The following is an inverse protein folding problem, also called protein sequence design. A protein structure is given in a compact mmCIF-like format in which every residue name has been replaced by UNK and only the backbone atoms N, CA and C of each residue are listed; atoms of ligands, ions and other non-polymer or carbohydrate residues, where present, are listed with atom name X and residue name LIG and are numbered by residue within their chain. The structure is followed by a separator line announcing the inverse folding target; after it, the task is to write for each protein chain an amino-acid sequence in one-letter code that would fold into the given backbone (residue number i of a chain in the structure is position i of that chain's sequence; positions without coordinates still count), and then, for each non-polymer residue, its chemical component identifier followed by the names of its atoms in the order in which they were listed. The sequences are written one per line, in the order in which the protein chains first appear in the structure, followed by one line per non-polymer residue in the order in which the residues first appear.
data_IF_653548821915
#
_entry.id   IF_653548821915
#
_cell.length_a   1.000
_cell.length_b   1.000
_cell.length_c   1.000
_cell.angle_alpha   90.00
_cell.angle_beta   90.00
_cell.angle_gamma   90.00
#
_symmetry.space_group_name_H-M   'P 1'
#
loop_
_entity.id
_entity.type
_entity.pdbx_description
1 polymer ?
#
# COMPACT_ATOMS: atom_id res chain seq x y z
N UNK A 1 29.38 -19.36 62.73
CA UNK A 1 29.17 -20.18 61.36
C UNK A 1 28.06 -19.44 61.19
N UNK A 2 28.08 -18.00 60.39
CA UNK A 2 27.36 -17.22 59.83
C UNK A 2 26.60 -17.57 58.39
N UNK A 3 25.47 -17.56 58.50
CA UNK A 3 24.53 -17.86 57.00
C UNK A 3 24.63 -16.82 56.10
N UNK A 4 25.28 -16.75 55.09
CA UNK A 4 24.46 -15.60 54.61
C UNK A 4 23.50 -15.96 53.37
N UNK A 5 22.43 -15.32 54.45
CA UNK A 5 21.15 -15.34 53.81
C UNK A 5 20.94 -14.52 52.36
N UNK A 6 20.82 -15.39 51.34
CA UNK A 6 20.42 -14.52 50.05
C UNK A 6 19.76 -13.47 50.07
N UNK A 7 20.34 -12.35 49.43
CA UNK A 7 19.53 -11.19 48.96
C UNK A 7 19.49 -11.70 46.86
N UNK A 8 18.24 -12.28 46.71
CA UNK A 8 18.42 -12.39 45.39
C UNK A 8 17.21 -11.19 44.98
N UNK A 9 17.85 -10.36 44.08
CA UNK A 9 17.16 -8.99 43.87
C UNK A 9 16.37 -9.45 42.31
N UNK A 10 15.22 -9.67 42.22
CA UNK A 10 14.80 -9.73 40.93
C UNK A 10 14.46 -8.34 40.18
N UNK A 11 15.07 -8.31 40.13
CA UNK A 11 14.66 -7.17 38.60
C UNK A 11 13.69 -7.32 37.88
N UNK A 12 12.53 -7.48 38.09
CA UNK A 12 11.01 -7.72 36.87
C UNK A 12 11.56 -6.16 36.44
N UNK A 13 11.99 -6.49 35.12
CA UNK A 13 12.12 -5.92 33.76
C UNK A 13 10.26 -5.84 33.35
N UNK A 14 10.65 -4.25 33.69
CA UNK A 14 8.95 -3.81 32.96
C UNK A 14 9.32 -4.11 31.29
N UNK A 15 8.78 -4.65 30.51
CA UNK A 15 8.73 -4.29 28.83
C UNK A 15 7.64 -3.59 28.44
N UNK A 16 8.06 -2.40 28.79
CA UNK A 16 6.73 -1.02 28.36
C UNK A 16 6.96 -1.70 26.72
N UNK A 17 5.93 -1.98 26.02
CA UNK A 17 5.41 -1.75 25.17
C UNK A 17 5.37 -0.64 24.28
N UNK A 18 6.30 -0.07 23.69
CA UNK A 18 6.50 1.21 22.98
C UNK A 18 5.56 1.01 22.34
N UNK A 19 4.30 1.94 21.84
CA UNK A 19 3.65 1.84 20.32
C UNK A 19 4.16 2.35 19.64
N UNK A 20 4.31 1.52 18.42
CA UNK A 20 5.36 1.68 16.84
C UNK A 20 5.12 2.55 16.88
N UNK A 21 5.67 3.47 15.92
CA UNK A 21 5.31 4.70 15.39
C UNK A 21 4.82 4.85 14.29
N UNK A 22 4.07 5.19 14.11
CA UNK A 22 3.06 6.12 12.65
C UNK A 22 3.46 4.82 11.26
N UNK A 23 2.53 3.58 11.29
CA UNK A 23 1.61 3.29 10.18
C UNK A 23 1.03 4.50 9.97
N UNK A 24 1.22 4.85 9.04
CA UNK A 24 0.17 5.88 8.14
C UNK A 24 -1.37 5.46 7.92
N UNK A 25 -1.74 6.05 8.81
CA UNK A 25 -3.44 5.44 8.36
C UNK A 25 -4.21 6.23 7.58
N UNK A 26 -3.67 5.48 5.92
CA UNK A 26 -4.17 6.15 5.24
C UNK A 26 -5.45 6.31 4.86
N UNK A 27 -6.00 7.41 5.07
CA UNK A 27 -7.59 7.63 4.73
C UNK A 27 -8.08 7.20 3.20
N UNK A 28 -8.57 5.49 3.80
CA UNK A 28 -9.25 5.19 2.41
C UNK A 28 -10.22 5.93 2.32
N UNK A 29 -10.55 6.87 1.72
CA UNK A 29 -11.79 8.16 0.81
C UNK A 29 -12.41 6.75 -0.31
N UNK A 30 -13.28 6.39 -0.27
CA UNK A 30 -14.14 5.68 -1.00
C UNK A 30 -14.85 6.77 -2.11
N UNK A 31 -14.11 6.99 -3.12
CA UNK A 31 -14.78 8.04 -4.19
C UNK A 31 -15.74 7.33 -5.12
N UNK A 32 -16.83 8.05 -5.05
CA UNK A 32 -18.36 7.65 -6.40
C UNK A 32 -17.68 7.32 -7.47
N UNK A 33 -16.90 5.61 -7.90
CA UNK A 33 -16.97 5.89 -8.97
C UNK A 33 -15.80 4.60 -9.33
N UNK A 34 -16.45 3.55 -9.39
CA UNK A 34 -15.88 1.53 -9.70
C UNK A 34 -15.20 1.71 -10.67
N UNK A 35 -14.18 2.49 -11.13
CA UNK A 35 -13.26 2.62 -12.21
C UNK A 35 -12.59 1.31 -12.28
N UNK A 36 -12.65 -0.33 -11.08
CA UNK A 36 -12.00 -1.19 -11.28
C UNK A 36 -12.06 -1.77 -12.26
N UNK A 37 -13.48 -2.47 -12.74
CA UNK A 37 -13.42 -2.68 -14.00
C UNK A 37 -12.91 -2.99 -15.25
N UNK A 38 -12.76 -1.14 -15.36
CA UNK A 38 -12.65 -0.61 -16.22
C UNK A 38 -10.41 -0.74 -16.47
N UNK A 39 -10.57 -0.78 -14.89
CA UNK A 39 -8.81 -0.39 -14.80
C UNK A 39 -8.40 -2.17 -15.16
N UNK A 40 -9.02 -2.89 -14.86
CA UNK A 40 -8.50 -4.57 -14.80
C UNK A 40 -9.04 -5.11 -16.19
N UNK A 41 -10.02 -4.51 -17.34
CA UNK A 41 -9.79 -4.49 -18.36
C UNK A 41 -8.51 -3.28 -19.48
N UNK A 42 -8.16 -2.29 -19.01
CA UNK A 42 -7.42 -1.42 -19.65
C UNK A 42 -6.09 -2.40 -19.33
N UNK A 43 -5.52 -2.84 -17.91
CA UNK A 43 -4.51 -3.92 -17.83
C UNK A 43 -4.32 -4.82 -18.67
N UNK A 44 -5.84 -6.03 -19.42
CA UNK A 44 -4.88 -7.27 -19.75
C UNK A 44 -4.80 -6.54 -21.06
N UNK A 45 -5.76 -5.36 -21.60
CA UNK A 45 -5.40 -5.16 -22.72
C UNK A 45 -3.90 -4.52 -23.06
N UNK A 46 -3.57 -3.51 -22.16
CA UNK A 46 -2.13 -3.47 -22.15
C UNK A 46 -0.79 -4.21 -22.29
N UNK A 47 -1.24 -5.55 -21.29
CA UNK A 47 -0.06 -6.09 -20.36
C UNK A 47 0.78 -5.94 -19.33
N UNK A 48 0.34 -4.48 -19.34
CA UNK A 48 1.03 -3.76 -18.35
C UNK A 48 0.63 -3.90 -16.51
N UNK A 49 1.10 -3.11 -15.47
CA UNK A 49 1.23 -3.13 -14.01
C UNK A 49 0.58 -1.53 -14.20
N UNK A 50 -0.88 -1.66 -13.67
CA UNK A 50 -1.55 -0.28 -13.08
C UNK A 50 -0.54 0.32 -11.91
N UNK A 51 -0.43 1.68 -12.61
CA UNK A 51 0.28 2.44 -11.71
C UNK A 51 -0.53 3.64 -10.92
N UNK A 52 -1.95 3.51 -11.77
CA UNK A 52 -3.14 4.39 -10.99
C UNK A 52 -4.16 4.63 -11.68
N UNK A 53 -5.60 4.93 -10.52
CA UNK A 53 -6.91 4.88 -11.43
C UNK A 53 -7.45 5.89 -10.55
N UNK A 54 -8.27 7.18 -11.46
CA UNK A 54 -8.20 8.33 -10.95
C UNK A 54 -9.83 8.64 -11.18
N UNK A 55 -10.60 8.61 -11.06
CA UNK A 55 -12.29 8.75 -11.37
C UNK A 55 -12.06 10.33 -11.31
N UNK A 56 -12.39 11.11 -12.93
CA UNK A 56 -12.87 12.27 -12.86
C UNK A 56 -14.39 12.72 -13.95
N UNK A 57 -15.51 13.44 -13.15
CA UNK A 57 -16.49 13.07 -13.61
C UNK A 57 -16.96 11.77 -13.88
N UNK A 58 -17.47 12.12 -15.39
CA UNK A 58 -17.68 10.66 -16.17
C UNK A 58 -16.89 9.40 -16.74
N UNK A 59 -15.89 9.66 -16.34
CA UNK A 59 -14.33 9.34 -16.54
C UNK A 59 -13.69 8.76 -15.87
N UNK A 60 -12.90 7.29 -16.15
CA UNK A 60 -11.74 6.94 -15.46
C UNK A 60 -10.50 7.06 -16.39
N UNK A 61 -9.11 7.72 -15.38
CA UNK A 61 -8.19 8.14 -16.22
C UNK A 61 -7.36 7.09 -15.40
N UNK A 62 -7.19 5.80 -16.02
CA UNK A 62 -6.13 4.95 -15.71
C UNK A 62 -4.59 5.00 -16.24
N UNK A 63 -4.13 4.73 -15.35
CA UNK A 63 -2.08 5.04 -15.91
C UNK A 63 -1.48 3.50 -16.16
N UNK A 64 -1.33 2.64 -16.54
CA UNK A 64 -0.50 1.75 -16.61
C UNK A 64 1.01 1.57 -16.98
N UNK A 65 1.38 0.84 -16.71
CA UNK A 65 3.34 0.39 -17.17
C UNK A 65 3.35 -0.36 -17.68
N UNK A 66 3.46 0.02 -19.13
CA UNK A 66 4.07 -1.22 -20.13
C UNK A 66 4.95 -1.70 -20.27
N UNK A 67 5.71 -2.86 -19.84
CA UNK A 67 7.05 -3.21 -20.53
C UNK A 67 7.55 -3.30 -21.67
N UNK A 68 8.23 -2.93 -21.84
CA UNK A 68 9.07 -2.84 -22.63
C UNK A 68 10.28 -3.56 -23.05
N UNK A 69 10.75 -4.94 -23.93
CA UNK A 69 11.77 -5.84 -24.69
C UNK A 69 13.44 -5.06 -24.56
N UNK A 70 13.28 -4.87 -23.26
CA UNK A 70 14.97 -4.47 -22.74
C UNK A 70 14.59 -2.83 -22.88
N UNK A 71 13.18 -1.67 -23.53
CA UNK A 71 12.96 -0.26 -23.46
C UNK A 71 12.81 -0.10 -22.28
N UNK A 72 12.76 1.07 -21.88
CA UNK A 72 12.51 1.87 -20.56
C UNK A 72 10.95 1.82 -20.40
N UNK A 73 10.41 1.14 -19.58
CA UNK A 73 8.75 1.15 -19.35
C UNK A 73 8.37 2.18 -20.06
N UNK A 74 6.88 1.78 -20.81
CA UNK A 74 6.29 2.79 -21.04
C UNK A 74 4.49 3.15 -20.43
N UNK A 75 4.90 4.72 -19.88
CA UNK A 75 3.32 4.97 -19.18
C UNK A 75 2.52 5.13 -20.26
N UNK A 76 1.47 4.37 -20.26
CA UNK A 76 0.33 4.64 -20.87
C UNK A 76 -1.14 4.91 -20.33
N UNK A 77 -1.66 6.29 -20.61
CA UNK A 77 -2.80 6.81 -19.89
C UNK A 77 -4.05 6.81 -21.01
N UNK A 78 -4.79 5.91 -20.43
CA UNK A 78 -6.29 5.37 -20.93
C UNK A 78 -6.99 6.03 -20.11
N UNK A 79 -8.14 6.67 -21.40
CA UNK A 79 -9.63 7.42 -20.77
C UNK A 79 -10.97 6.78 -20.96
N UNK A 80 -11.79 6.26 -19.92
CA UNK A 80 -12.53 5.45 -19.97
C UNK A 80 -13.71 5.73 -19.73
N UNK A 81 -14.73 6.19 -20.66
CA UNK A 81 -16.24 6.84 -20.59
C UNK A 81 -16.57 5.64 -19.41
N UNK A 82 -17.58 5.87 -18.45
CA UNK A 82 -19.01 5.46 -17.79
C UNK A 82 -20.23 5.73 -17.86
#
# INVERSE_FOLDING_TARGET
MASPLSVVVLAAGLAVSAPSPDEPRGLIVRVAGDCSAAAEQVVEQTGGQLLSVQPSGNTCIITVLVQGNGQRPRKVTVRVPM
#
